data_IF_362117582238
#
_entry.id   IF_362117582238
#
_cell.length_a   1.000
_cell.length_b   1.000
_cell.length_c   1.000
_cell.angle_alpha   90.00
_cell.angle_beta   90.00
_cell.angle_gamma   90.00
#
_symmetry.space_group_name_H-M   'P 1'
#
loop_
_entity.id
_entity.type
_entity.pdbx_description
1 polymer ?
#
# COMPACT_ATOMS: atom_id res chain seq x y z
N UNK A 1 2.31 -6.95 13.56
CA UNK A 1 0.76 -7.77 13.53
C UNK A 1 0.19 -6.96 12.48
N UNK A 2 -0.53 -5.35 12.05
CA UNK A 2 -0.79 -4.78 10.93
C UNK A 2 -0.38 -5.22 9.63
N UNK A 3 0.94 -5.30 9.80
CA UNK A 3 1.94 -5.69 8.65
C UNK A 3 1.13 -7.32 8.40
N UNK A 4 0.70 -7.88 8.60
CA UNK A 4 1.02 -9.21 8.37
C UNK A 4 -0.79 -9.54 8.16
N UNK A 5 -1.85 -8.52 8.05
CA UNK A 5 -2.86 -8.59 7.49
C UNK A 5 -2.61 -7.87 6.17
N UNK A 6 -1.80 -7.00 6.02
CA UNK A 6 -1.88 -6.19 4.94
C UNK A 6 -1.04 -6.99 3.87
N UNK A 7 0.40 -7.56 4.17
CA UNK A 7 1.16 -8.34 3.62
C UNK A 7 0.30 -9.86 2.77
N UNK A 8 -0.98 -10.29 3.82
CA UNK A 8 -1.96 -11.16 3.28
C UNK A 8 -2.93 -10.80 2.08
N UNK A 9 -3.12 -9.05 2.24
CA UNK A 9 -3.93 -9.10 1.28
C UNK A 9 -3.09 -8.72 0.00
N UNK A 10 -2.19 -8.17 0.11
CA UNK A 10 -1.05 -8.00 -0.84
C UNK A 10 -1.06 -9.15 -1.39
N UNK A 11 -0.14 -10.48 -0.45
CA UNK A 11 -0.18 -11.59 -1.09
C UNK A 11 -1.29 -12.24 -2.02
N UNK A 12 -2.20 -11.76 -1.49
CA UNK A 12 -3.98 -12.49 -1.91
C UNK A 12 -4.29 -11.62 -3.53
N UNK A 13 -3.84 -10.20 -3.87
CA UNK A 13 -3.58 -9.83 -5.22
C UNK A 13 -2.57 -9.81 -5.98
N UNK A 14 -1.55 -10.63 -5.39
CA UNK A 14 -0.26 -10.70 -5.84
C UNK A 14 -0.42 -12.02 -6.55
N UNK A 15 -0.59 -12.99 -6.19
CA UNK A 15 -1.11 -13.76 -6.89
C UNK A 15 -1.72 -14.14 -7.89
N UNK A 16 -2.64 -13.25 -8.31
CA UNK A 16 -4.08 -12.50 -9.04
C UNK A 16 -3.58 -11.86 -10.10
N UNK A 17 -2.53 -10.85 -10.09
CA UNK A 17 -2.44 -10.04 -10.86
C UNK A 17 -1.81 -10.33 -12.15
N UNK A 18 -2.65 -10.21 -13.75
CA UNK A 18 -1.85 -9.75 -14.79
C UNK A 18 -1.02 -8.70 -15.05
N UNK A 19 -1.63 -7.57 -14.33
CA UNK A 19 -0.82 -6.19 -14.66
C UNK A 19 0.28 -5.96 -13.75
N UNK A 20 0.09 -6.75 -12.37
CA UNK A 20 1.34 -6.43 -11.76
C UNK A 20 2.09 -7.42 -12.23
N UNK A 21 3.25 -7.30 -13.02
CA UNK A 21 4.33 -7.94 -13.16
C UNK A 21 5.32 -9.25 -12.05
N UNK A 22 3.91 -10.28 -11.92
CA UNK A 22 5.20 -11.24 -11.11
C UNK A 22 4.85 -12.44 -12.14
N UNK A 23 6.27 -12.98 -12.72
CA UNK A 23 6.74 -14.10 -13.10
C UNK A 23 5.81 -15.33 -12.82
N UNK A 24 5.64 -16.20 -13.60
CA UNK A 24 4.58 -17.31 -13.50
C UNK A 24 5.05 -18.11 -12.00
N UNK A 25 6.78 -18.40 -11.05
CA UNK A 25 7.17 -18.80 -10.68
C UNK A 25 6.90 -17.81 -9.62
N UNK A 26 6.74 -16.68 -9.31
CA UNK A 26 6.11 -15.85 -8.11
C UNK A 26 5.03 -15.90 -7.97
N UNK A 27 4.08 -16.67 -8.80
CA UNK A 27 2.59 -16.80 -8.46
C UNK A 27 2.60 -18.15 -7.82
N UNK A 28 3.22 -19.09 -8.73
CA UNK A 28 3.16 -20.45 -7.61
C UNK A 28 3.87 -20.27 -6.30
N UNK A 29 4.95 -19.16 -5.85
CA UNK A 29 5.04 -19.44 -4.83
C UNK A 29 4.17 -18.93 -3.99
N UNK A 30 3.69 -17.54 -4.19
CA UNK A 30 2.78 -16.61 -3.35
C UNK A 30 1.59 -17.71 -3.22
N UNK A 31 0.96 -18.36 -4.22
CA UNK A 31 -0.01 -19.34 -3.59
C UNK A 31 0.23 -20.45 -2.80
N UNK A 32 0.98 -21.20 -2.77
CA UNK A 32 1.63 -22.13 -1.77
C UNK A 32 1.48 -21.25 -0.62
N UNK A 33 2.27 -20.10 -0.15
CA UNK A 33 2.42 -19.52 0.97
C UNK A 33 1.50 -19.11 1.44
N UNK A 34 0.10 -18.71 0.52
CA UNK A 34 -1.27 -18.25 1.06
C UNK A 34 -2.02 -19.45 1.46
N UNK A 35 -1.90 -20.80 0.77
CA UNK A 35 -2.21 -22.07 0.92
C UNK A 35 -1.65 -22.20 2.41
N UNK A 36 -0.80 -22.43 2.95
CA UNK A 36 0.26 -22.88 3.93
C UNK A 36 -0.38 -21.64 5.11
N UNK A 37 -0.46 -20.76 5.26
CA UNK A 37 -1.15 -19.14 5.55
C UNK A 37 -2.31 -19.50 5.78
N UNK A 38 -3.26 -19.95 5.23
CA UNK A 38 -4.85 -20.66 5.69
C UNK A 38 -4.82 -22.16 6.63
N UNK A 39 -3.79 -23.07 6.23
CA UNK A 39 -3.27 -24.41 6.67
C UNK A 39 -3.52 -23.85 8.13
N UNK A 40 -1.92 -22.90 8.64
CA UNK A 40 -1.80 -23.19 10.15
C UNK A 40 -2.82 -21.84 10.77
N UNK A 41 -3.88 -21.79 10.35
CA UNK A 41 -5.04 -20.80 10.77
C UNK A 41 -6.12 -21.86 11.01
N UNK A 42 -6.06 -23.39 10.57
CA UNK A 42 -6.94 -24.48 10.17
C UNK A 42 -8.17 -24.09 9.59
N UNK A 43 -7.84 -23.19 8.21
CA UNK A 43 -8.76 -22.61 7.34
C UNK A 43 -8.28 -23.07 6.21
N UNK A 44 -7.61 -24.11 5.73
CA UNK A 44 -7.20 -24.57 4.38
C UNK A 44 -8.42 -25.36 3.35
N UNK A 45 -9.47 -25.29 4.00
CA UNK A 45 -10.85 -25.74 3.08
C UNK A 45 -11.79 -24.23 2.58
N UNK A 46 -11.16 -23.33 3.20
CA UNK A 46 -11.03 -21.78 2.53
C UNK A 46 -10.33 -21.23 1.60
N UNK A 47 -9.51 -21.92 0.99
CA UNK A 47 -8.03 -21.20 0.42
C UNK A 47 -8.87 -20.95 -0.84
N UNK A 48 -9.43 -21.88 -1.58
CA UNK A 48 -10.26 -21.16 -2.57
C UNK A 48 -11.16 -20.07 -2.72
N UNK A 49 -12.07 -20.02 -1.75
CA UNK A 49 -12.75 -19.20 -1.19
C UNK A 49 -11.67 -17.36 -1.24
N UNK A 50 -10.90 -17.64 -0.60
CA UNK A 50 -9.94 -16.77 -0.67
C UNK A 50 -9.34 -16.10 -1.46
N UNK A 51 -8.94 -17.10 -2.64
CA UNK A 51 -8.19 -17.11 -4.20
C UNK A 51 -9.91 -16.33 -4.61
N UNK A 52 -10.58 -16.68 -4.83
CA UNK A 52 -11.59 -16.26 -5.69
C UNK A 52 -12.39 -14.57 -5.01
N UNK A 53 -11.79 -14.12 -3.25
CA UNK A 53 -12.27 -12.66 -3.01
C UNK A 53 -11.03 -12.09 -3.81
N UNK A 54 -9.67 -12.28 -3.87
CA UNK A 54 -8.67 -11.69 -4.25
C UNK A 54 -9.02 -11.35 -5.84
N UNK A 55 -9.84 -12.34 -6.76
CA UNK A 55 -10.03 -12.54 -8.44
C UNK A 55 -10.98 -11.48 -8.33
N UNK A 56 -12.22 -11.28 -7.61
CA UNK A 56 -12.93 -10.32 -7.69
C UNK A 56 -12.28 -8.88 -7.22
N UNK A 57 -11.83 -9.06 -6.72
CA UNK A 57 -11.18 -7.52 -6.27
C UNK A 57 -10.43 -7.45 -7.03
N UNK A 58 -9.53 -7.48 -8.39
CA UNK A 58 -9.14 -7.47 -9.31
C UNK A 58 -10.04 -7.20 -10.43
N UNK A 59 -10.67 -7.80 -10.44
CA UNK A 59 -12.56 -7.58 -11.21
C UNK A 59 -13.10 -5.69 -11.21
N UNK A 60 -13.24 -6.05 -9.82
CA UNK A 60 -13.75 -4.94 -9.31
C UNK A 60 -12.86 -3.28 -9.70
N UNK A 61 -11.24 -4.01 -9.42
CA UNK A 61 -10.57 -2.85 -9.73
C UNK A 61 -10.37 -2.19 -11.98
N UNK A 62 -10.80 -3.71 -12.16
CA UNK A 62 -10.29 -3.34 -13.54
C UNK A 62 -11.64 -2.71 -14.25
N UNK A 63 -12.90 -2.71 -13.27
CA UNK A 63 -13.87 -1.99 -13.69
C UNK A 63 -13.99 -0.84 -13.21
N UNK A 64 -13.22 -0.09 -12.11
CA UNK A 64 -13.21 1.36 -12.14
C UNK A 64 -11.96 1.86 -12.61
N UNK A 65 -10.92 1.19 -13.03
CA UNK A 65 -9.38 1.86 -13.59
C UNK A 65 -8.87 1.20 -14.52
N UNK A 66 -8.93 2.03 -16.06
CA UNK A 66 -8.05 1.28 -17.07
C UNK A 66 -6.57 2.18 -16.80
N UNK A 67 -5.66 1.35 -16.52
CA UNK A 67 -4.31 1.61 -16.37
C UNK A 67 -3.56 2.13 -17.82
N UNK A 68 -4.07 1.85 -17.98
CA UNK A 68 -3.53 2.49 -19.97
C UNK A 68 -4.17 3.61 -19.87
N UNK A 69 -5.41 3.34 -20.09
CA UNK A 69 -6.56 5.20 -20.25
C UNK A 69 -5.79 6.15 -19.79
N UNK A 70 -5.71 5.55 -17.98
CA UNK A 70 -5.32 6.44 -16.91
C UNK A 70 -3.96 7.07 -17.47
N UNK A 71 -3.24 6.17 -17.91
CA UNK A 71 -1.67 6.82 -18.08
C UNK A 71 -1.79 7.72 -19.36
N UNK A 72 -2.24 7.43 -20.16
CA UNK A 72 -2.87 8.17 -21.52
C UNK A 72 -3.51 9.75 -21.05
N UNK A 73 -4.25 9.43 -20.40
CA UNK A 73 -5.46 10.67 -19.85
C UNK A 73 -4.32 11.39 -19.30
N UNK A 74 -2.87 11.04 -18.16
CA UNK A 74 -2.01 11.96 -17.56
C UNK A 74 -1.27 12.62 -18.18
N UNK A 75 -0.76 11.95 -19.50
CA UNK A 75 0.19 12.29 -20.05
C UNK A 75 0.25 13.54 -20.72
N UNK A 76 -1.46 13.12 -21.81
CA UNK A 76 -2.07 14.16 -22.48
C UNK A 76 -2.71 15.44 -21.42
N UNK A 77 -3.12 15.41 -20.21
CA UNK A 77 -2.85 16.76 -19.14
C UNK A 77 -1.98 16.92 -18.42
N UNK A 78 -0.96 16.58 -18.40
CA UNK A 78 0.31 17.34 -17.83
C UNK A 78 0.60 18.64 -18.30
N UNK A 79 1.39 18.23 -19.85
CA UNK A 79 1.48 19.88 -20.20
C UNK A 79 0.32 20.86 -20.17
N UNK A 80 -1.14 20.61 -20.02
CA UNK A 80 -1.55 21.52 -20.46
C UNK A 80 -2.42 22.08 -18.94
N UNK A 81 -1.77 21.38 -17.65
CA UNK A 81 -1.70 21.36 -16.14
C UNK A 81 -3.60 21.09 -15.75
N UNK A 82 -4.03 20.23 -16.91
CA UNK A 82 -5.29 19.82 -16.37
C UNK A 82 -5.28 18.35 -15.57
N UNK A 83 -4.40 18.00 -14.96
CA UNK A 83 -4.23 16.26 -14.43
C UNK A 83 -5.05 16.45 -12.98
N UNK A 84 -5.75 17.42 -12.41
CA UNK A 84 -6.66 17.12 -11.44
C UNK A 84 -8.08 17.19 -11.90
N UNK A 85 -8.59 17.52 -13.56
CA UNK A 85 -9.53 16.72 -14.07
C UNK A 85 -9.70 15.43 -14.49
N UNK A 86 -8.27 14.97 -14.63
CA UNK A 86 -8.43 13.25 -14.77
C UNK A 86 -8.76 12.72 -13.43
N UNK A 87 -7.83 13.38 -12.40
CA UNK A 87 -7.86 12.64 -10.77
C UNK A 87 -9.58 13.04 -10.49
N UNK A 88 -10.38 13.66 -10.82
CA UNK A 88 -11.50 13.97 -10.42
C UNK A 88 -12.33 13.02 -10.99
N UNK A 89 -11.97 12.41 -12.22
CA UNK A 89 -12.88 11.24 -12.66
C UNK A 89 -12.56 10.14 -11.98
N UNK A 90 -11.38 9.62 -11.48
CA UNK A 90 -11.34 8.49 -10.68
C UNK A 90 -11.29 8.36 -9.73
N UNK A 91 -11.55 9.58 -8.88
CA UNK A 91 -11.74 10.14 -7.26
C UNK A 91 -13.14 10.00 -6.56
N UNK A 92 -14.14 9.98 -7.69
CA UNK A 92 -15.51 10.06 -8.07
C UNK A 92 -15.65 8.42 -8.22
N UNK A 93 -14.54 7.67 -7.74
CA UNK A 93 -15.15 6.16 -7.59
C UNK A 93 -14.52 5.59 -6.34
N UNK A 94 -14.25 6.46 -5.61
CA UNK A 94 -13.59 6.21 -4.93
C UNK A 94 -14.65 5.27 -3.42
N UNK A 95 -16.46 5.87 -3.76
CA UNK A 95 -16.48 4.59 -2.94
C UNK A 95 -17.17 3.17 -3.55
N UNK A 96 -16.80 3.18 -4.67
CA UNK A 96 -16.74 1.47 -5.03
C UNK A 96 -15.39 1.28 -5.10
N UNK A 97 -14.20 1.66 -4.84
CA UNK A 97 -12.88 1.61 -4.61
C UNK A 97 -13.17 1.09 -3.24
N UNK A 98 -13.92 1.84 -2.26
CA UNK A 98 -13.54 1.41 -0.94
C UNK A 98 -14.56 0.17 -1.16
N UNK A 99 -15.79 -0.29 -1.33
CA UNK A 99 -16.50 -1.41 -1.76
C UNK A 99 -15.48 -2.82 -2.22
N UNK A 100 -15.13 -2.57 -3.27
CA UNK A 100 -13.63 -3.67 -3.57
C UNK A 100 -12.88 -4.10 -2.84
N UNK A 101 -12.36 -3.13 -1.62
CA UNK A 101 -11.20 -3.44 -0.67
C UNK A 101 -12.03 -3.86 0.55
N UNK A 102 -13.17 -3.64 0.74
CA UNK A 102 -13.99 -4.11 2.30
C UNK A 102 -14.52 -5.57 1.64
N UNK A 103 -14.91 -6.35 0.47
CA UNK A 103 -15.13 -7.14 -0.01
C UNK A 103 -13.92 -8.31 0.15
N UNK A 104 -12.90 -7.16 -0.43
CA UNK A 104 -11.57 -8.24 -0.93
C UNK A 104 -11.39 -8.89 1.35
N UNK A 105 -11.20 -7.44 1.98
CA UNK A 105 -11.17 -8.30 3.59
C UNK A 105 -11.86 -8.96 4.25
N UNK A 106 -13.29 -9.23 3.68
CA UNK A 106 -14.24 -9.95 4.55
C UNK A 106 -14.18 -11.05 3.91
N UNK A 107 -13.67 -11.66 2.37
CA UNK A 107 -13.38 -12.60 1.74
C UNK A 107 -12.13 -13.14 2.29
N UNK A 108 -11.27 -12.39 3.11
CA UNK A 108 -9.66 -13.18 3.01
C UNK A 108 -10.21 -13.27 4.56
N UNK A 109 -10.96 -13.04 5.47
CA UNK A 109 -11.27 -12.94 6.55
C UNK A 109 -11.11 -14.52 7.22
N UNK A 110 -11.49 -15.78 6.41
CA UNK A 110 -11.77 -16.90 7.04
C UNK A 110 -10.26 -17.28 7.28
N UNK A 111 -9.13 -16.94 6.25
CA UNK A 111 -7.90 -17.85 6.45
C UNK A 111 -6.71 -16.64 7.72
N UNK A 112 -6.92 -16.00 7.92
CA UNK A 112 -6.94 -15.09 8.60
C UNK A 112 -6.91 -15.64 10.66
N UNK A 113 -5.25 -15.26 11.13
CA UNK A 113 -5.44 -15.40 12.36
C UNK A 113 -6.40 -14.45 13.28
N UNK A 114 -6.79 -15.04 14.84
CA UNK A 114 -7.90 -14.63 15.27
C UNK A 114 -8.02 -12.93 15.86
N UNK A 115 -5.90 -12.75 16.08
CA UNK A 115 -5.40 -12.06 16.24
C UNK A 115 -5.66 -10.68 14.71
N UNK A 116 -5.42 -11.35 13.93
CA UNK A 116 -4.88 -10.45 12.51
C UNK A 116 -7.15 -10.49 11.95
N UNK A 117 -7.77 -11.07 12.09
CA UNK A 117 -9.18 -10.47 12.33
C UNK A 117 -9.79 -9.28 12.99
N UNK A 118 -9.46 -9.29 14.42
CA UNK A 118 -9.31 -8.39 15.38
C UNK A 118 -8.35 -6.60 14.72
N UNK A 119 -7.62 -6.90 13.98
CA UNK A 119 -6.88 -5.71 13.50
C UNK A 119 -8.02 -5.45 12.13
N UNK A 120 -8.40 -6.26 11.35
CA UNK A 120 -9.00 -5.33 10.12
C UNK A 120 -9.65 -4.81 9.81
N UNK A 121 -10.81 -3.46 11.02
CA UNK A 121 -11.29 -2.61 11.00
C UNK A 121 -10.27 -1.63 10.75
N UNK A 122 -8.80 -2.20 12.17
CA UNK A 122 -8.10 -0.73 11.90
C UNK A 122 -7.35 -0.20 10.30
N UNK A 123 -6.88 -1.72 9.98
CA UNK A 123 -6.58 -1.88 8.26
C UNK A 123 -7.66 -1.12 7.47
N UNK A 124 -8.47 -1.02 7.31
CA UNK A 124 -9.88 -0.86 6.26
C UNK A 124 -9.63 0.77 7.08
N UNK A 125 -9.75 1.20 8.25
CA UNK A 125 -10.06 2.66 8.50
C UNK A 125 -8.82 2.82 7.77
N UNK A 126 -7.38 2.47 7.86
CA UNK A 126 -6.30 2.92 7.60
C UNK A 126 -6.30 3.12 5.78
N UNK A 127 -6.15 2.61 5.06
CA UNK A 127 -7.02 2.55 3.51
C UNK A 127 -7.94 3.48 3.38
N UNK A 128 -8.74 3.49 3.75
CA UNK A 128 -10.03 4.23 3.45
C UNK A 128 -9.24 5.75 3.82
N UNK A 129 -8.61 6.21 5.17
CA UNK A 129 -7.94 7.22 4.98
C UNK A 129 -7.10 7.66 3.73
N UNK A 130 -6.29 6.84 3.70
CA UNK A 130 -5.10 6.57 2.50
C UNK A 130 -6.13 7.45 1.13
N UNK A 131 -6.97 6.81 0.56
CA UNK A 131 -7.66 6.55 -0.42
C UNK A 131 -8.49 8.39 -0.37
N UNK A 132 -8.73 8.40 0.94
CA UNK A 132 -9.06 9.94 1.19
C UNK A 132 -8.22 10.90 1.24
N UNK A 133 -7.10 10.66 1.37
CA UNK A 133 -5.40 11.34 1.11
C UNK A 133 -5.47 11.55 0.09
N UNK A 134 -5.62 10.83 -0.65
CA UNK A 134 -4.97 11.09 -2.32
C UNK A 134 -6.36 11.77 -3.11
N UNK A 135 -7.27 11.12 -2.74
CA UNK A 135 -8.28 11.97 -3.17
C UNK A 135 -8.75 13.67 -2.49
N UNK A 136 -8.38 13.90 -1.85
CA UNK A 136 -8.65 15.09 -0.89
C UNK A 136 -8.19 16.34 -1.95
N UNK A 137 -9.41 16.92 -1.96
CA UNK A 137 -10.03 17.92 -3.01
C UNK A 137 -9.97 17.41 -4.80
N UNK A 138 -10.44 16.30 -4.72
CA UNK A 138 -10.91 16.01 -6.37
C UNK A 138 -9.80 15.14 -6.89
N UNK A 139 -8.64 14.97 -6.41
CA UNK A 139 -7.12 14.98 -6.49
C UNK A 139 -5.57 15.54 -6.49
N UNK A 140 -6.09 17.20 -5.58
CA UNK A 140 -5.64 17.96 -6.21
C UNK A 140 -4.11 17.19 -5.79
N UNK A 141 -3.56 16.78 -4.81
CA UNK A 141 -2.41 15.80 -4.18
C UNK A 141 -1.41 15.31 -4.94
N UNK A 142 -2.36 14.13 -5.71
CA UNK A 142 -1.62 13.29 -6.77
C UNK A 142 -1.56 13.82 -8.14
N UNK A 143 -2.21 15.04 -8.38
CA UNK A 143 -2.30 15.78 -9.69
C UNK A 143 -0.53 16.56 -9.25
N UNK A 144 -0.22 17.39 -7.83
CA UNK A 144 0.45 18.48 -7.56
C UNK A 144 1.54 17.59 -7.91
N UNK A 145 1.44 16.02 -7.54
CA UNK A 145 2.66 15.18 -7.27
C UNK A 145 3.60 14.73 -8.49
N UNK A 146 1.93 14.19 -9.26
CA UNK A 146 2.42 13.89 -11.00
C UNK A 146 3.56 15.31 -11.93
N UNK A 147 2.52 16.63 -11.40
CA UNK A 147 3.02 17.94 -12.06
C UNK A 147 4.53 18.06 -11.88
N UNK A 148 4.89 17.50 -10.66
CA UNK A 148 6.20 18.02 -10.01
C UNK A 148 7.21 16.76 -10.06
N UNK A 149 6.88 16.11 -10.74
CA UNK A 149 7.92 14.76 -11.30
C UNK A 149 8.22 13.61 -10.37
N UNK A 150 7.27 13.80 -9.59
CA UNK A 150 7.19 12.29 -8.71
C UNK A 150 7.23 11.42 -9.06
N UNK A 151 6.66 10.70 -9.87
CA UNK A 151 6.85 9.43 -10.72
C UNK A 151 8.18 9.22 -10.78
N UNK A 152 9.24 10.19 -11.72
CA UNK A 152 10.52 10.44 -11.73
C UNK A 152 11.41 10.29 -11.12
N UNK A 153 11.05 11.09 -9.88
CA UNK A 153 11.93 11.04 -8.68
C UNK A 153 11.88 9.81 -8.11
N UNK A 154 10.30 9.09 -7.86
CA UNK A 154 10.60 7.64 -7.34
C UNK A 154 11.57 6.82 -8.33
N UNK A 155 10.91 6.85 -9.35
CA UNK A 155 11.92 6.09 -10.17
C UNK A 155 13.69 5.81 -9.90
N UNK A 156 13.93 7.25 -10.29
CA UNK A 156 15.41 7.59 -9.84
C UNK A 156 16.15 7.29 -8.99
N UNK A 157 14.73 7.27 -7.98
CA UNK A 157 15.72 7.07 -6.59
C UNK A 157 15.67 5.89 -6.22
N UNK A 158 14.43 5.04 -6.96
CA UNK A 158 14.37 3.55 -6.35
C UNK A 158 15.96 2.63 -6.05
N UNK A 159 16.47 3.00 -5.90
CA UNK A 159 17.62 2.10 -5.77
C UNK A 159 18.19 2.33 -4.60
N UNK A 160 18.29 3.85 -4.02
CA UNK A 160 18.33 4.70 -3.00
C UNK A 160 17.39 4.37 -1.38
N UNK A 161 16.10 4.04 -2.24
CA UNK A 161 14.89 3.75 -1.51
C UNK A 161 15.17 2.10 -0.86
N UNK A 162 15.34 1.68 -1.97
CA UNK A 162 15.95 0.19 -1.75
C UNK A 162 16.55 -0.28 -0.73
N UNK A 163 17.63 0.81 -0.33
CA UNK A 163 18.76 0.94 0.65
C UNK A 163 18.11 1.46 2.06
N UNK A 164 17.11 2.17 1.96
CA UNK A 164 16.58 2.38 3.22
C UNK A 164 15.79 1.25 3.31
N UNK A 165 14.91 0.60 3.02
CA UNK A 165 14.50 -0.52 3.30
C UNK A 165 15.08 -2.08 3.47
N UNK A 166 16.93 -1.60 3.11
CA UNK A 166 17.46 -2.44 3.62
C UNK A 166 17.95 -3.17 5.11
N UNK A 167 18.41 -1.30 5.01
CA UNK A 167 18.40 -0.98 6.76
C UNK A 167 17.49 -1.89 8.00
N UNK A 168 16.27 -1.49 7.28
CA UNK A 168 15.37 -2.03 8.13
C UNK A 168 15.34 -3.43 8.14
N UNK A 169 15.56 -4.23 7.11
CA UNK A 169 15.60 -6.08 7.09
C UNK A 169 17.04 -6.42 7.86
N UNK A 170 18.21 -5.40 7.93
CA UNK A 170 19.21 -5.88 8.74
C UNK A 170 19.24 -5.60 10.34
N UNK A 171 18.16 -4.15 10.57
CA UNK A 171 17.21 -4.10 12.00
C UNK A 171 16.53 -5.45 12.40
N UNK A 172 16.42 -5.96 12.25
CA UNK A 172 15.19 -7.22 11.70
C UNK A 172 15.63 -8.33 11.09
N UNK A 173 17.04 -9.64 11.81
CA UNK A 173 17.45 -10.45 11.60
C UNK A 173 16.59 -11.62 11.49
N UNK A 174 15.57 -11.37 12.62
CA UNK A 174 14.21 -12.50 12.99
C UNK A 174 12.69 -11.74 13.20
N UNK A 175 12.30 -13.22 13.41
CA UNK A 175 10.40 -12.64 13.96
C UNK A 175 10.67 -12.33 15.09
N UNK A 176 11.38 -13.25 15.96
CA UNK A 176 11.51 -12.68 16.87
C UNK A 176 12.18 -11.38 17.51
N UNK A 177 13.52 -10.98 17.15
CA UNK A 177 13.59 -9.71 16.69
C UNK A 177 12.66 -8.66 16.84
N UNK A 178 12.41 -8.50 15.28
CA UNK A 178 10.61 -8.03 15.19
C UNK A 178 9.64 -7.77 16.27
N UNK A 179 9.45 -8.85 16.73
CA UNK A 179 8.40 -8.93 18.13
C UNK A 179 8.79 -8.55 19.73
N UNK A 180 10.31 -8.11 19.36
CA UNK A 180 11.05 -7.74 20.79
C UNK A 180 10.92 -6.04 21.22
N UNK A 181 11.25 -5.77 19.91
CA UNK A 181 10.85 -4.46 19.79
C UNK A 181 9.87 -3.48 20.18
N UNK A 182 9.08 -3.95 20.32
CA UNK A 182 7.45 -3.42 21.46
C UNK A 182 7.04 -2.40 20.08
N UNK A 183 5.96 -1.45 20.80
CA UNK A 183 5.48 -0.30 19.68
C UNK A 183 6.65 0.38 19.61
N UNK A 184 6.94 0.83 20.56
CA UNK A 184 7.93 2.21 20.47
C UNK A 184 9.03 2.36 19.59
N UNK A 185 9.79 1.04 19.89
CA UNK A 185 10.79 0.36 18.73
C UNK A 185 10.25 0.05 17.05
N UNK A 186 9.04 -0.04 17.43
CA UNK A 186 8.48 -0.63 15.82
C UNK A 186 8.08 0.80 15.03
N UNK A 187 7.44 2.01 15.77
CA UNK A 187 7.36 2.98 15.55
C UNK A 187 8.60 3.90 15.49
N UNK A 188 9.50 4.12 15.90
CA UNK A 188 10.79 4.58 16.22
C UNK A 188 11.43 3.93 14.13
N UNK A 189 11.18 2.84 13.48
CA UNK A 189 12.20 1.68 13.02
C UNK A 189 11.18 2.85 11.84
N UNK A 190 10.03 2.87 11.69
CA UNK A 190 8.97 3.97 10.76
C UNK A 190 9.59 5.10 10.65
N UNK A 191 9.99 5.68 11.73
CA UNK A 191 10.10 7.04 11.80
C UNK A 191 11.72 6.81 10.89
N UNK A 192 12.40 6.11 11.10
CA UNK A 192 14.00 5.93 10.70
C UNK A 192 13.79 6.07 9.42
N UNK A 193 12.82 4.85 8.89
CA UNK A 193 12.79 4.48 7.06
C UNK A 193 12.51 6.00 6.51
N UNK A 194 10.86 5.94 6.69
CA UNK A 194 10.00 7.45 6.61
C UNK A 194 11.51 8.44 6.33
N UNK A 195 11.81 8.84 7.49
CA UNK A 195 12.82 9.61 6.87
C UNK A 195 13.66 9.30 6.07
N UNK A 196 14.61 8.40 6.07
CA UNK A 196 15.75 7.83 5.21
C UNK A 196 14.87 8.11 3.32
N UNK A 197 13.76 7.62 3.05
CA UNK A 197 12.80 8.17 1.83
C UNK A 197 12.72 9.60 1.49
N UNK A 198 12.26 9.95 2.85
CA UNK A 198 12.13 11.46 2.37
C UNK A 198 13.29 12.53 2.02
N UNK A 199 14.31 12.37 2.68
CA UNK A 199 15.74 12.63 2.80
C UNK A 199 16.14 12.34 1.28
N UNK A 200 16.09 11.09 0.23
CA UNK A 200 16.72 10.66 -1.06
C UNK A 200 15.64 11.54 -1.83
N UNK A 201 14.52 11.80 -1.16
CA UNK A 201 13.64 12.26 -2.46
C UNK A 201 13.73 13.91 -2.29
N UNK A 202 13.99 14.32 -1.61
CA UNK A 202 14.11 15.66 -1.50
C UNK A 202 15.72 16.38 -2.18
N UNK A 203 15.96 15.53 -2.65
CA UNK A 203 17.70 15.75 -3.40
C UNK A 203 16.90 15.29 -5.33
N UNK A 204 15.34 15.77 -5.38
CA UNK A 204 15.65 15.54 -6.50
C UNK A 204 15.13 16.59 -7.25
N UNK A 205 14.77 17.33 -8.50
CA UNK A 205 14.92 18.73 -8.70
C UNK A 205 14.24 19.76 -8.26
N UNK A 206 12.37 19.06 -7.74
CA UNK A 206 11.67 20.37 -7.07
C UNK A 206 11.87 19.05 -5.50
N UNK A 207 11.90 19.81 -3.91
CA UNK A 207 11.49 19.08 -2.68
C UNK A 207 10.05 18.59 -3.01
N UNK A 208 9.17 19.00 -3.47
CA UNK A 208 7.59 18.66 -3.57
C UNK A 208 7.09 17.08 -3.36
N UNK A 209 7.74 16.49 -4.28
CA UNK A 209 7.73 14.81 -3.75
C UNK A 209 8.57 14.22 -2.52
N UNK A 210 9.31 14.65 -2.24
CA UNK A 210 9.59 14.40 -1.10
C UNK A 210 9.02 15.17 0.02
N UNK A 211 8.46 16.06 0.38
CA UNK A 211 7.47 16.82 1.35
C UNK A 211 6.37 16.07 0.83
N UNK A 212 5.27 15.72 0.07
CA UNK A 212 4.53 14.98 -0.18
C UNK A 212 4.73 13.38 0.33
N UNK A 213 5.49 12.96 0.22
CA UNK A 213 5.83 11.83 0.86
C UNK A 213 5.98 11.83 2.45
N UNK A 214 6.46 12.53 2.72
CA UNK A 214 6.50 13.38 4.20
C UNK A 214 5.16 13.32 4.86
N UNK A 215 4.33 13.80 4.06
CA UNK A 215 2.64 14.32 4.18
C UNK A 215 2.23 12.65 4.35
N UNK A 216 2.51 11.85 3.47
CA UNK A 216 1.58 10.51 3.70
C UNK A 216 2.15 9.66 4.18
N UNK A 217 3.44 9.49 4.91
CA UNK A 217 4.01 9.01 5.96
C UNK A 217 3.34 9.12 7.18
N UNK A 218 3.33 10.52 7.98
CA UNK A 218 3.03 11.40 8.67
C UNK A 218 1.90 10.91 8.96
N UNK A 219 0.79 11.08 7.74
CA UNK A 219 -0.66 10.78 7.93
C UNK A 219 -1.03 9.41 7.35
N UNK A 220 -0.18 8.68 7.49
CA UNK A 220 -0.63 7.28 7.54
C UNK A 220 0.25 6.16 9.11
N UNK A 221 1.26 7.10 9.66
CA UNK A 221 1.62 7.33 11.21
C UNK A 221 0.47 7.19 12.19
N UNK A 222 -0.10 8.42 11.60
CA UNK A 222 -1.24 9.08 12.79
C UNK A 222 -2.49 8.12 12.60
N UNK A 223 -2.70 6.96 11.71
CA UNK A 223 -3.46 6.25 11.55
C UNK A 223 -3.16 5.06 12.07
N UNK A 224 -2.10 4.75 12.59
CA UNK A 224 -1.44 3.37 13.16
C UNK A 224 -1.32 3.81 15.00
N UNK A 225 -1.48 2.58 15.74
CA UNK A 225 -1.48 2.46 16.74
C UNK A 225 0.26 3.72 17.20
N UNK A 226 0.98 3.81 16.36
CA UNK A 226 2.06 4.78 16.79
C UNK A 226 1.74 6.25 16.77
N UNK A 227 0.54 6.85 16.75
CA UNK A 227 0.20 7.96 17.48
C UNK A 227 -0.01 8.49 18.55
N UNK A 228 0.20 7.10 19.20
CA UNK A 228 0.04 7.44 20.91
C UNK A 228 2.06 7.44 21.09
N UNK A 229 3.15 7.09 20.29
CA UNK A 229 4.44 7.49 20.23
C UNK A 229 5.08 8.73 20.01
N UNK A 230 5.53 9.40 20.71
CA UNK A 230 6.42 10.62 20.33
C UNK A 230 7.35 9.98 19.21
N UNK A 231 7.33 11.40 17.90
CA UNK A 231 8.30 10.85 17.28
C UNK A 231 9.22 11.35 17.50
N UNK A 232 10.49 10.45 17.36
CA UNK A 232 11.74 10.81 16.93
C UNK A 232 12.18 11.47 16.35
N UNK A 233 12.65 12.69 16.28
CA UNK A 233 13.22 13.24 14.75
C UNK A 233 14.87 12.88 14.56
#
# INVERSE_FOLDING_TARGET
MMLKAIVFATLAVAVLGDDFSLGEDKRVQMREILREYCKKNNAEDKFEDVQNAGKVFIDCLKGLVNVETLQNEIEEAKPNGALDEVFKKYCAKTPQLKTCIQNLFDGMSPCLSNEAREKLPVAMNGTTQLIDFVCYKDGDRIALFIAEGGPQCFQSKANDIRECGAKIKESFPSIEAAKSLGLAGTCGKWDEVTSCIVNKLETCETPTPGNMAESLFNFVRRATPCNTVEKKN
#
